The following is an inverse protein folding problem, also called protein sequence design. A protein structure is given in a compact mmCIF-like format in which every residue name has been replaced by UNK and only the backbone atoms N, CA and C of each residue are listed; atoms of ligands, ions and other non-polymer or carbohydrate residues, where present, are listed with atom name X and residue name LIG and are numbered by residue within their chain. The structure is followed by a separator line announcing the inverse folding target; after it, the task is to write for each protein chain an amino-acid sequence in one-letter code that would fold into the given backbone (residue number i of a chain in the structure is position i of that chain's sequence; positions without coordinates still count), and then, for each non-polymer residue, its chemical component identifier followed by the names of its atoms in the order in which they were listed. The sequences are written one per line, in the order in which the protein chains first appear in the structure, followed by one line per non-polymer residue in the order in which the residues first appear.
data_IF_985421533792
#
_entry.id   IF_985421533792
#
_cell.length_a   1.000
_cell.length_b   1.000
_cell.length_c   1.000
_cell.angle_alpha   90.00
_cell.angle_beta   90.00
_cell.angle_gamma   90.00
#
_symmetry.space_group_name_H-M   'P 1'
#
loop_
_entity.id
_entity.type
_entity.pdbx_description
1 polymer ?
#
# COMPACT_ATOMS: atom_id res chain seq x y z
N UNK A 1 24.67 0.82 -50.33
CA UNK A 1 23.85 -0.39 -50.70
C UNK A 1 22.63 -0.60 -49.77
N UNK A 2 21.54 -0.07 -50.14
CA UNK A 2 20.08 0.26 -49.77
C UNK A 2 19.75 -1.14 -48.76
N UNK A 3 19.09 -1.13 -47.29
CA UNK A 3 18.74 -1.98 -46.74
C UNK A 3 17.31 -1.96 -46.84
N UNK A 4 16.69 -2.87 -47.51
CA UNK A 4 15.46 -3.33 -47.97
C UNK A 4 14.30 -3.65 -46.34
N UNK A 5 13.07 -2.56 -46.46
CA UNK A 5 12.14 -3.07 -45.54
C UNK A 5 11.36 -3.59 -45.93
N UNK A 6 11.62 -5.01 -45.37
CA UNK A 6 10.20 -5.89 -45.20
C UNK A 6 8.83 -5.50 -44.83
N UNK A 7 7.93 -6.29 -44.80
CA UNK A 7 6.46 -5.89 -44.43
C UNK A 7 6.33 -6.35 -42.79
N UNK A 8 5.88 -5.24 -42.06
CA UNK A 8 5.61 -5.64 -40.67
C UNK A 8 4.12 -6.08 -40.59
N UNK A 9 3.77 -7.39 -40.41
CA UNK A 9 2.59 -7.93 -40.26
C UNK A 9 2.08 -8.42 -39.04
N UNK A 10 1.07 -7.04 -38.61
CA UNK A 10 0.45 -6.99 -37.01
C UNK A 10 0.08 -8.61 -36.60
N UNK A 11 -0.13 -8.74 -36.05
CA UNK A 11 -1.06 -9.73 -35.42
C UNK A 11 -2.36 -9.96 -35.13
N UNK A 12 -3.34 -10.53 -35.60
CA UNK A 12 -4.61 -9.87 -35.31
C UNK A 12 -5.23 -10.14 -33.57
N UNK A 13 -5.92 -9.66 -33.27
CA UNK A 13 -6.74 -8.83 -32.08
C UNK A 13 -6.77 -10.37 -30.72
N UNK A 14 -6.71 -9.49 -29.74
CA UNK A 14 -7.00 -10.21 -28.52
C UNK A 14 -7.39 -9.18 -27.84
N UNK A 15 -8.75 -8.28 -27.87
CA UNK A 15 -9.24 -7.64 -26.97
C UNK A 15 -10.10 -7.63 -26.35
N UNK A 16 -10.30 -9.51 -26.19
CA UNK A 16 -12.07 -9.78 -25.43
C UNK A 16 -12.13 -10.46 -24.57
N UNK A 17 -10.63 -10.54 -24.16
CA UNK A 17 -10.15 -11.96 -22.99
C UNK A 17 -9.91 -11.08 -21.59
N UNK A 18 -9.99 -9.72 -21.37
CA UNK A 18 -9.60 -8.97 -20.23
C UNK A 18 -10.76 -9.14 -19.35
N UNK A 19 -11.65 -9.60 -19.75
CA UNK A 19 -13.37 -9.19 -18.79
C UNK A 19 -14.09 -10.50 -18.04
N UNK A 20 -12.88 -11.13 -17.89
CA UNK A 20 -13.51 -12.34 -17.03
C UNK A 20 -12.32 -13.01 -15.69
N UNK A 21 -12.72 -12.23 -14.31
CA UNK A 21 -12.13 -12.60 -13.80
C UNK A 21 -13.21 -14.03 -13.01
N UNK A 22 -12.09 -15.23 -12.76
CA UNK A 22 -12.51 -15.90 -12.68
C UNK A 22 -13.27 -15.80 -10.77
N UNK A 23 -14.50 -16.03 -10.30
CA UNK A 23 -15.09 -16.63 -8.89
C UNK A 23 -13.98 -17.43 -7.82
N UNK A 24 -12.89 -18.29 -8.68
CA UNK A 24 -12.19 -19.05 -8.43
C UNK A 24 -11.46 -18.22 -7.46
N UNK A 25 -10.83 -16.53 -7.98
CA UNK A 25 -9.89 -16.16 -7.09
C UNK A 25 -10.24 -15.97 -6.03
N UNK A 26 -11.25 -14.97 -5.77
CA UNK A 26 -12.09 -14.92 -4.30
C UNK A 26 -12.10 -16.08 -3.43
N UNK A 27 -12.08 -16.99 -3.67
CA UNK A 27 -12.36 -18.44 -2.93
C UNK A 27 -11.13 -18.74 -2.52
N UNK A 28 -9.87 -18.47 -3.29
CA UNK A 28 -8.56 -19.28 -3.41
C UNK A 28 -8.17 -18.28 -2.03
N UNK A 29 -8.13 -16.93 -2.21
CA UNK A 29 -7.95 -15.88 -1.11
C UNK A 29 -8.33 -16.42 0.63
N UNK A 30 -9.61 -16.82 0.43
CA UNK A 30 -10.54 -17.31 1.76
C UNK A 30 -9.85 -18.68 1.97
N UNK A 31 -9.69 -19.65 0.72
CA UNK A 31 -8.53 -20.89 1.40
C UNK A 31 -7.14 -20.79 1.41
N UNK A 32 -6.54 -19.93 1.44
CA UNK A 32 -5.41 -19.49 1.42
C UNK A 32 -5.12 -19.32 3.05
N UNK A 33 -5.80 -19.02 3.80
CA UNK A 33 -5.65 -19.08 5.21
C UNK A 33 -5.54 -17.21 5.37
N UNK A 34 -5.33 -16.62 4.64
CA UNK A 34 -5.04 -15.36 4.63
C UNK A 34 -5.63 -14.33 5.00
N UNK A 35 -7.29 -14.46 5.07
CA UNK A 35 -8.22 -13.47 5.33
C UNK A 35 -9.27 -14.06 6.37
N UNK A 36 -9.26 -15.18 6.82
CA UNK A 36 -9.97 -16.09 7.81
C UNK A 36 -9.59 -16.19 9.14
N UNK A 37 -8.22 -15.45 9.59
CA UNK A 37 -7.60 -15.22 10.82
C UNK A 37 -7.49 -14.24 11.52
N UNK A 38 -8.35 -13.39 10.84
CA UNK A 38 -8.33 -12.14 11.83
C UNK A 38 -9.67 -12.34 12.68
N UNK A 39 -9.37 -12.59 14.20
CA UNK A 39 -10.51 -12.79 15.06
C UNK A 39 -11.44 -11.38 15.24
N UNK A 40 -12.69 -11.45 15.25
CA UNK A 40 -13.87 -10.26 15.55
C UNK A 40 -12.98 -9.73 16.80
N UNK A 41 -12.47 -8.70 16.92
CA UNK A 41 -12.27 -8.31 18.02
C UNK A 41 -13.03 -8.48 18.99
N UNK A 42 -13.16 -9.22 20.26
CA UNK A 42 -14.03 -9.32 20.91
C UNK A 42 -14.53 -7.81 21.84
N UNK A 43 -15.31 -7.31 21.50
CA UNK A 43 -15.50 -6.33 22.44
C UNK A 43 -15.72 -6.03 23.57
N UNK A 44 -15.19 -6.74 24.97
CA UNK A 44 -14.48 -7.05 26.06
C UNK A 44 -13.49 -6.96 26.64
N UNK A 45 -12.92 -6.45 26.24
CA UNK A 45 -11.20 -6.45 26.99
C UNK A 45 -11.23 -5.41 27.31
N UNK A 46 -11.01 -4.81 29.09
CA UNK A 46 -11.25 -3.64 29.44
C UNK A 46 -9.42 -2.87 28.88
N UNK A 47 -10.26 -1.43 28.52
CA UNK A 47 -8.71 -1.06 27.59
C UNK A 47 -7.90 -0.47 28.95
N UNK A 48 -6.55 -0.64 28.81
CA UNK A 48 -5.32 -0.42 29.42
C UNK A 48 -5.91 1.31 29.48
N UNK A 49 -4.89 1.83 30.98
CA UNK A 49 -5.13 3.04 30.85
C UNK A 49 -4.20 3.62 30.15
N UNK A 50 -4.95 5.02 29.03
CA UNK A 50 -3.96 5.28 27.94
C UNK A 50 -4.27 4.58 26.49
N UNK A 51 -5.06 4.37 26.49
CA UNK A 51 -5.48 3.62 25.26
C UNK A 51 -6.99 4.57 24.67
N UNK A 52 -6.30 5.47 23.07
CA UNK A 52 -7.48 6.30 22.66
C UNK A 52 -8.20 4.89 22.03
N UNK A 53 -9.61 5.53 22.32
CA UNK A 53 -10.68 4.86 21.60
C UNK A 53 -10.36 4.63 19.74
N UNK A 54 -10.66 3.67 18.99
CA UNK A 54 -10.46 4.10 17.73
C UNK A 54 -11.52 4.85 17.24
N UNK A 55 -11.14 5.76 16.12
CA UNK A 55 -11.70 6.48 15.04
C UNK A 55 -13.00 5.99 14.60
N UNK A 56 -14.06 6.86 14.97
CA UNK A 56 -14.75 5.91 14.00
C UNK A 56 -14.54 6.00 12.78
N UNK A 57 -15.38 4.42 12.34
CA UNK A 57 -15.01 3.90 10.60
C UNK A 57 -15.71 4.84 9.58
N UNK A 58 -15.40 5.65 8.88
CA UNK A 58 -15.59 6.50 7.71
C UNK A 58 -16.62 5.41 7.36
N UNK A 59 -17.43 5.80 6.57
CA UNK A 59 -18.68 4.92 6.81
C UNK A 59 -18.33 4.47 4.73
N UNK A 60 -18.71 3.36 4.57
CA UNK A 60 -18.91 2.21 3.65
C UNK A 60 -18.11 2.59 2.38
N UNK A 61 -17.74 4.02 1.86
CA UNK A 61 -17.09 4.62 0.76
C UNK A 61 -15.81 4.83 0.62
N UNK A 62 -15.21 4.63 -0.45
CA UNK A 62 -13.62 4.95 -0.64
C UNK A 62 -13.66 6.25 -0.77
N UNK A 63 -13.08 7.29 -0.26
CA UNK A 63 -12.47 8.26 0.01
C UNK A 63 -10.87 8.88 0.11
N UNK A 64 -10.45 9.95 -0.07
CA UNK A 64 -8.93 10.12 0.35
C UNK A 64 -9.22 9.99 1.46
N UNK A 65 -10.19 10.38 2.07
CA UNK A 65 -9.96 10.50 3.70
C UNK A 65 -9.64 8.88 4.37
N UNK A 66 -9.87 7.94 3.86
CA UNK A 66 -9.65 6.70 3.93
C UNK A 66 -8.02 6.07 4.18
N UNK A 67 -7.29 7.04 3.19
CA UNK A 67 -5.92 6.81 3.38
C UNK A 67 -5.49 7.78 3.98
N UNK A 68 -5.65 8.91 4.38
CA UNK A 68 -5.50 9.81 5.04
C UNK A 68 -5.60 9.03 6.69
N UNK A 69 -6.26 8.25 7.04
CA UNK A 69 -6.94 7.68 8.37
C UNK A 69 -5.94 6.59 8.36
N UNK A 70 -5.77 5.34 7.57
CA UNK A 70 -4.92 4.37 7.92
C UNK A 70 -3.71 4.58 8.07
N UNK A 71 -3.22 3.58 8.92
CA UNK A 71 -1.58 3.82 9.22
C UNK A 71 -0.90 3.40 7.95
N UNK A 72 0.08 3.17 7.59
CA UNK A 72 0.87 3.20 6.29
C UNK A 72 1.23 1.79 5.49
N UNK A 73 1.25 0.43 6.75
CA UNK A 73 0.94 -0.70 6.37
C UNK A 73 -0.29 -1.29 6.03
N UNK A 74 -1.25 -0.45 6.51
CA UNK A 74 -2.48 -0.81 6.24
C UNK A 74 -3.04 -0.26 4.51
N UNK A 75 -2.25 0.71 4.34
CA UNK A 75 -1.84 1.38 3.16
C UNK A 75 -1.23 0.50 2.11
N UNK A 76 -0.19 0.04 2.48
CA UNK A 76 0.18 -1.23 1.50
C UNK A 76 -0.63 -2.59 1.68
N UNK A 77 -1.44 -2.81 2.78
CA UNK A 77 -1.60 -4.16 2.22
C UNK A 77 -3.14 -4.05 1.69
N UNK A 78 -3.94 -2.84 1.47
CA UNK A 78 -4.97 -2.20 0.20
C UNK A 78 -4.29 -2.21 -1.03
N UNK A 79 -3.28 -1.73 -1.32
CA UNK A 79 -2.44 -1.81 -2.66
C UNK A 79 -2.08 -3.37 -2.66
N UNK A 80 -1.69 -3.59 -2.03
CA UNK A 80 -1.39 -5.52 -2.50
C UNK A 80 -2.88 -6.30 -2.74
N UNK A 81 -3.39 -6.15 -1.98
CA UNK A 81 -5.04 -6.72 -2.12
C UNK A 81 -5.48 -6.25 -3.68
N UNK A 82 -5.49 -4.81 -4.02
CA UNK A 82 -5.58 -4.31 -5.00
C UNK A 82 -5.24 -5.06 -6.54
N UNK A 83 -3.63 -5.38 -5.82
CA UNK A 83 -2.87 -5.95 -6.97
C UNK A 83 -3.28 -7.66 -7.32
N UNK A 84 -4.09 -8.04 -6.10
CA UNK A 84 -4.45 -9.61 -6.10
C UNK A 84 -5.45 -9.66 -6.79
N UNK A 85 -6.44 -8.65 -6.67
CA UNK A 85 -7.77 -8.54 -7.42
C UNK A 85 -7.52 -8.10 -9.17
N UNK A 86 -5.93 -7.59 -9.24
CA UNK A 86 -6.37 -6.93 -10.66
C UNK A 86 -5.47 -8.66 -11.21
N UNK A 87 -5.26 -9.70 -10.73
CA UNK A 87 -4.84 -10.98 -10.89
C UNK A 87 -3.03 -11.40 -11.02
N UNK A 88 -2.76 -10.37 -9.85
CA UNK A 88 -1.55 -10.71 -9.59
C UNK A 88 -1.40 -12.16 -8.73
N UNK A 89 -0.14 -12.76 -8.11
CA UNK A 89 0.10 -13.19 -7.18
C UNK A 89 0.87 -12.20 -6.71
N UNK A 90 0.33 -11.93 -5.10
CA UNK A 90 0.99 -10.97 -4.39
C UNK A 90 1.98 -11.36 -3.46
N UNK A 91 3.43 -10.96 -2.92
CA UNK A 91 4.40 -11.25 -1.88
C UNK A 91 4.28 -10.11 -1.50
N UNK A 92 4.25 -9.40 -0.15
CA UNK A 92 4.78 -8.70 0.71
C UNK A 92 5.74 -8.95 1.34
N UNK A 93 6.71 -8.32 1.90
CA UNK A 93 7.55 -8.09 2.66
C UNK A 93 7.65 -7.74 4.31
N UNK A 94 7.94 -8.88 4.70
CA UNK A 94 8.67 -8.36 6.46
C UNK A 94 9.29 -6.71 6.51
N UNK A 95 9.29 -6.29 7.56
CA UNK A 95 10.42 -5.04 7.35
C UNK A 95 11.72 -5.35 8.01
N UNK A 96 12.44 -5.05 6.98
CA UNK A 96 13.95 -5.14 6.74
C UNK A 96 14.56 -4.41 5.96
N UNK A 97 15.75 -3.86 5.77
CA UNK A 97 16.29 -2.89 4.60
C UNK A 97 16.76 -3.71 3.56
N UNK A 98 15.73 -4.05 2.77
CA UNK A 98 15.48 -4.80 1.73
C UNK A 98 15.53 -3.74 0.14
N UNK A 99 15.86 -2.85 0.54
CA UNK A 99 16.02 -2.39 -1.23
C UNK A 99 15.04 -1.28 -1.32
N UNK A 100 13.75 -1.03 -0.65
CA UNK A 100 12.32 -0.03 -0.85
C UNK A 100 11.67 -1.13 -1.44
N UNK A 101 11.51 -2.28 -1.80
CA UNK A 101 10.32 -3.05 -2.47
C UNK A 101 9.61 -3.51 -1.21
N UNK A 102 7.94 -3.64 -1.24
CA UNK A 102 7.20 -3.40 -0.86
C UNK A 102 6.30 -4.48 -1.09
N UNK A 103 6.07 -4.67 -2.52
CA UNK A 103 5.04 -5.94 -3.07
C UNK A 103 5.82 -6.54 -4.10
N UNK A 104 6.14 -7.54 -4.61
CA UNK A 104 6.65 -8.44 -5.39
C UNK A 104 4.91 -9.05 -6.17
N UNK A 105 5.07 -8.59 -7.68
CA UNK A 105 4.03 -9.14 -8.11
C UNK A 105 4.62 -10.15 -9.09
N UNK A 106 3.76 -11.30 -8.52
CA UNK A 106 4.35 -12.55 -9.87
C UNK A 106 2.86 -12.43 -10.71
N UNK A 107 3.16 -13.32 -11.62
CA UNK A 107 2.23 -13.96 -13.04
C UNK A 107 0.89 -15.01 -12.28
N UNK A 108 0.11 -15.44 -12.37
CA UNK A 108 -0.61 -16.24 -11.68
C UNK A 108 -0.49 -17.41 -12.24
N UNK A 109 0.00 -17.75 -13.43
CA UNK A 109 0.81 -18.80 -14.07
C UNK A 109 2.22 -18.86 -13.86
N UNK A 110 2.75 -18.27 -12.73
CA UNK A 110 4.35 -18.79 -12.50
C UNK A 110 3.85 -19.92 -11.81
N UNK A 111 5.68 -20.86 -12.13
CA UNK A 111 6.13 -21.89 -11.02
C UNK A 111 6.88 -21.16 -10.12
N UNK A 112 6.66 -22.08 -8.91
CA UNK A 112 8.03 -21.97 -7.49
C UNK A 112 9.05 -21.66 -8.49
N UNK A 113 9.59 -20.40 -7.71
CA UNK A 113 11.06 -19.77 -8.59
C UNK A 113 11.13 -19.38 -9.45
N UNK A 114 9.49 -18.48 -10.15
CA UNK A 114 9.92 -18.04 -11.12
C UNK A 114 9.94 -16.32 -10.42
N UNK A 115 10.56 -16.02 -11.42
CA UNK A 115 11.12 -14.29 -11.40
C UNK A 115 9.62 -13.26 -11.43
N UNK A 116 9.70 -12.43 -10.28
CA UNK A 116 8.55 -11.64 -10.69
C UNK A 116 8.93 -10.59 -11.50
N UNK A 117 7.44 -10.35 -12.22
CA UNK A 117 6.81 -10.10 -13.16
C UNK A 117 7.06 -8.03 -12.91
N UNK A 118 6.48 -7.91 -11.81
CA UNK A 118 6.85 -6.36 -11.31
C UNK A 118 7.54 -6.25 -9.71
N UNK A 119 7.92 -5.14 -9.44
CA UNK A 119 7.56 -4.69 -7.80
C UNK A 119 6.51 -3.39 -7.61
N UNK A 120 6.36 -2.94 -6.55
CA UNK A 120 5.61 -2.16 -6.03
C UNK A 120 6.80 -1.44 -5.09
N UNK A 121 6.31 -0.51 -4.93
CA UNK A 121 6.78 0.59 -3.73
C UNK A 121 5.98 1.82 -3.60
N UNK A 122 5.44 1.57 -2.25
CA UNK A 122 4.33 2.68 -1.77
C UNK A 122 4.59 3.73 -0.66
N UNK A 123 4.14 4.52 -0.82
CA UNK A 123 4.69 5.79 0.01
C UNK A 123 3.62 6.86 0.24
N UNK A 124 3.31 6.21 1.90
CA UNK A 124 1.95 7.07 2.64
C UNK A 124 2.26 8.59 3.23
N UNK A 125 2.39 9.72 2.26
CA UNK A 125 3.00 10.71 2.06
C UNK A 125 1.72 11.80 1.82
N UNK A 126 1.00 12.86 3.01
CA UNK A 126 0.58 13.74 2.61
C UNK A 126 0.52 14.86 2.23
N UNK A 127 2.02 15.35 2.52
CA UNK A 127 2.16 17.03 2.28
C UNK A 127 2.89 17.13 1.23
N UNK A 128 3.88 16.29 0.80
CA UNK A 128 5.03 16.24 -0.18
C UNK A 128 4.81 15.14 -1.19
N UNK A 129 4.81 16.29 -2.44
CA UNK A 129 4.61 15.23 -3.67
C UNK A 129 6.08 14.11 -3.93
N UNK A 130 5.82 13.41 -4.67
CA UNK A 130 6.86 11.98 -4.59
C UNK A 130 7.58 12.88 -5.89
N UNK A 131 9.34 12.89 -5.73
CA UNK A 131 9.59 13.98 -7.07
C UNK A 131 10.45 12.65 -7.62
N UNK A 132 11.57 13.03 -8.64
CA UNK A 132 12.14 12.17 -9.47
C UNK A 132 12.93 10.94 -8.58
N UNK A 133 13.80 11.76 -7.99
CA UNK A 133 14.98 11.03 -7.00
C UNK A 133 14.44 9.65 -6.22
N UNK A 134 13.40 9.30 -5.55
CA UNK A 134 12.35 8.79 -5.05
C UNK A 134 12.02 7.29 -6.49
N UNK A 135 11.66 8.05 -7.24
CA UNK A 135 11.21 7.41 -8.64
C UNK A 135 12.39 6.50 -9.48
N UNK A 136 13.60 6.73 -8.88
CA UNK A 136 14.94 6.57 -9.61
C UNK A 136 15.95 5.83 -8.88
N UNK A 137 14.95 5.73 -7.26
CA UNK A 137 15.23 5.20 -6.32
C UNK A 137 14.59 3.34 -6.58
N UNK A 138 13.67 3.21 -7.08
CA UNK A 138 12.61 2.17 -7.75
C UNK A 138 13.26 1.77 -8.93
N UNK A 139 13.83 2.59 -9.80
CA UNK A 139 14.43 2.29 -11.09
C UNK A 139 15.67 1.74 -10.75
N UNK A 140 16.20 1.64 -9.41
CA UNK A 140 17.73 1.28 -9.39
C UNK A 140 17.25 0.05 -9.13
N UNK A 141 16.40 -0.42 -7.98
CA UNK A 141 15.89 -1.54 -7.68
C UNK A 141 15.24 -2.93 -8.61
N UNK A 142 14.48 -2.10 -10.00
CA UNK A 142 14.61 -3.06 -10.67
C UNK A 142 15.39 -3.52 -11.37
N UNK A 143 16.30 -2.57 -11.68
CA UNK A 143 17.45 -3.06 -12.62
C UNK A 143 18.93 -4.35 -11.83
N UNK A 144 18.76 -4.13 -10.33
CA UNK A 144 18.76 -5.09 -9.61
C UNK A 144 18.50 -6.30 -9.50
N UNK A 145 17.40 -6.19 -9.58
CA UNK A 145 16.30 -7.21 -9.92
C UNK A 145 16.09 -8.23 -11.12
N UNK A 146 16.68 -7.23 -12.27
CA UNK A 146 16.35 -7.88 -13.65
C UNK A 146 14.58 -7.71 -14.17
N UNK A 147 13.76 -6.55 -13.44
CA UNK A 147 12.96 -6.50 -13.66
C UNK A 147 12.61 -5.31 -14.64
N UNK A 148 12.01 -5.31 -15.67
CA UNK A 148 11.31 -4.26 -16.78
C UNK A 148 10.43 -3.39 -16.35
N UNK A 149 9.62 -3.79 -15.30
CA UNK A 149 8.22 -3.24 -14.76
C UNK A 149 8.26 -2.79 -13.46
N UNK A 150 7.70 -1.57 -13.20
CA UNK A 150 7.46 -1.13 -11.49
C UNK A 150 6.78 -0.06 -11.65
N UNK A 151 6.19 -0.49 -9.93
CA UNK A 151 4.77 0.29 -9.64
C UNK A 151 5.58 1.71 -8.69
N UNK A 152 4.89 2.60 -8.46
CA UNK A 152 4.68 3.60 -7.55
C UNK A 152 3.92 3.83 -7.22
N UNK A 153 3.34 3.74 -6.04
CA UNK A 153 1.78 4.16 -5.29
C UNK A 153 2.38 4.97 -4.12
N UNK A 154 1.66 6.32 -3.95
CA UNK A 154 1.53 7.32 -3.17
C UNK A 154 0.51 7.43 -3.01
N UNK A 155 -0.29 8.53 -1.37
CA UNK A 155 -1.13 8.74 -0.82
C UNK A 155 -1.43 10.28 -1.15
N UNK A 156 -0.40 10.97 -1.66
CA UNK A 156 0.06 12.26 -2.49
C UNK A 156 -0.04 12.27 -4.01
N UNK A 157 0.92 13.04 -4.42
CA UNK A 157 1.07 13.47 -6.43
C UNK A 157 2.28 13.17 -6.25
N UNK A 158 2.93 12.70 -7.42
CA UNK A 158 4.42 13.48 -8.42
C UNK A 158 4.31 14.59 -9.06
N UNK A 159 5.80 15.18 -8.97
CA UNK A 159 6.48 15.89 -9.80
C UNK A 159 6.54 15.70 -11.49
N UNK A 160 6.30 17.05 -12.02
CA UNK A 160 6.33 17.01 -13.47
C UNK A 160 7.73 16.01 -13.81
N UNK A 161 8.56 16.16 -13.24
CA UNK A 161 10.10 15.24 -13.89
C UNK A 161 10.06 14.08 -13.22
N UNK A 162 9.36 13.65 -12.30
CA UNK A 162 8.72 12.39 -11.37
C UNK A 162 8.29 11.39 -12.46
N UNK A 163 7.08 12.23 -13.35
CA UNK A 163 6.31 11.53 -14.23
C UNK A 163 6.66 11.14 -15.44
N UNK A 164 7.77 12.38 -16.14
CA UNK A 164 8.34 12.27 -17.30
C UNK A 164 9.63 11.09 -16.98
N UNK A 165 10.41 10.67 -16.01
CA UNK A 165 11.46 10.17 -15.48
C UNK A 165 10.66 8.49 -16.14
N UNK A 166 9.50 8.43 -14.96
CA UNK A 166 8.99 7.15 -15.22
C UNK A 166 8.23 6.99 -16.43
N UNK A 167 7.73 7.62 -17.00
CA UNK A 167 7.01 7.08 -18.29
C UNK A 167 8.03 6.86 -19.37
N UNK A 168 9.48 6.73 -19.14
CA UNK A 168 10.46 6.51 -19.98
C UNK A 168 10.98 5.49 -19.32
N UNK A 169 11.08 4.90 -18.54
CA UNK A 169 11.69 3.61 -17.52
C UNK A 169 10.66 2.48 -16.90
N UNK A 170 9.58 2.47 -17.55
CA UNK A 170 8.64 1.29 -17.20
C UNK A 170 7.87 1.11 -16.00
N UNK A 171 7.82 2.40 -15.41
CA UNK A 171 7.22 2.67 -13.92
C UNK A 171 5.73 3.48 -14.11
N UNK A 172 4.64 2.29 -13.77
CA UNK A 172 3.67 3.05 -13.40
C UNK A 172 3.22 4.14 -12.16
N UNK A 173 2.63 4.93 -11.94
CA UNK A 173 2.41 5.86 -11.36
C UNK A 173 0.67 5.80 -10.77
N UNK A 174 1.01 5.78 -9.75
CA UNK A 174 -0.38 5.70 -9.02
C UNK A 174 -0.57 6.54 -7.85
N UNK A 175 -1.06 7.81 -7.59
CA UNK A 175 -1.40 8.68 -7.38
C UNK A 175 -3.04 8.58 -6.39
N UNK A 176 -3.26 9.26 -5.24
CA UNK A 176 -4.49 8.64 -4.57
C UNK A 176 -5.61 9.04 -5.35
N UNK A 177 -6.10 10.22 -6.81
CA UNK A 177 -7.24 9.76 -7.88
C UNK A 177 -6.43 8.40 -8.36
N UNK A 178 -5.51 8.01 -8.76
CA UNK A 178 -5.24 7.26 -9.87
C UNK A 178 -5.57 5.67 -8.57
N UNK A 179 -5.68 5.80 -7.61
CA UNK A 179 -5.82 4.43 -7.01
C UNK A 179 -7.26 4.83 -6.44
N UNK A 180 -8.39 6.00 -6.17
CA UNK A 180 -9.59 5.92 -6.17
C UNK A 180 -10.26 5.37 -7.90
N UNK A 181 -9.43 6.14 -8.60
CA UNK A 181 -10.20 5.43 -9.86
C UNK A 181 -10.01 4.02 -9.90
N UNK A 182 -8.99 3.51 -9.63
CA UNK A 182 -8.94 1.78 -9.99
C UNK A 182 -9.35 1.16 -9.18
N UNK A 183 -10.29 1.65 -7.93
CA UNK A 183 -10.97 1.07 -6.82
C UNK A 183 -12.34 0.96 -7.20
N UNK A 184 -12.61 2.15 -8.40
CA UNK A 184 -13.78 2.18 -8.57
C UNK A 184 -14.22 1.52 -9.69
N UNK A 185 -13.30 0.79 -10.71
CA UNK A 185 -13.51 0.16 -11.48
C UNK A 185 -13.70 -1.24 -11.16
N UNK A 186 -13.77 -1.84 -9.40
CA UNK A 186 -13.55 -2.80 -8.81
C UNK A 186 -15.47 -3.39 -8.31
N UNK A 187 -15.70 -4.40 -8.35
CA UNK A 187 -17.27 -4.51 -8.14
C UNK A 187 -17.37 -4.13 -6.67
N UNK A 188 -18.70 -3.72 -6.44
CA UNK A 188 -18.76 -3.28 -5.27
C UNK A 188 -18.39 -4.25 -3.88
N UNK A 189 -18.86 -5.49 -4.00
CA UNK A 189 -17.77 -6.69 -3.52
C UNK A 189 -16.38 -6.39 -3.54
N UNK A 190 -15.72 -6.38 -4.06
CA UNK A 190 -14.17 -6.37 -4.42
C UNK A 190 -14.12 -5.10 -3.27
N UNK A 191 -14.60 -3.61 -4.18
CA UNK A 191 -14.18 -2.60 -2.95
C UNK A 191 -14.62 -2.55 -1.41
N UNK A 192 -16.02 -3.30 -1.04
CA UNK A 192 -15.99 -3.74 0.15
C UNK A 192 -14.99 -4.72 0.66
N UNK A 193 -14.13 -5.56 0.30
CA UNK A 193 -13.24 -6.23 0.64
C UNK A 193 -11.97 -5.36 0.70
N UNK A 194 -11.38 -4.88 -0.24
CA UNK A 194 -10.61 -3.36 -0.08
C UNK A 194 -11.04 -2.81 1.42
N UNK A 195 -11.91 -2.18 1.58
CA UNK A 195 -12.43 -1.50 2.91
C UNK A 195 -12.09 -2.01 4.27
N UNK A 196 -12.25 -3.50 4.08
CA UNK A 196 -12.64 -4.65 5.10
C UNK A 196 -10.98 -4.61 5.27
N UNK A 197 -9.65 -4.58 4.12
CA UNK A 197 -8.46 -5.05 4.77
C UNK A 197 -7.98 -3.54 4.66
N UNK A 198 -8.83 -2.06 4.48
CA UNK A 198 -8.34 -0.91 5.22
C UNK A 198 -8.34 -0.66 6.41
N UNK A 199 -9.65 -1.45 7.19
CA UNK A 199 -9.37 -0.73 8.94
C UNK A 199 -9.87 -2.67 9.10
N UNK A 200 -8.96 -3.12 8.85
CA UNK A 200 -8.52 -4.35 9.78
C UNK A 200 -7.52 -4.29 11.32
N UNK A 201 -8.14 -4.88 11.72
CA UNK A 201 -7.17 -4.32 13.69
C UNK A 201 -6.84 -3.45 13.87
N UNK A 202 -5.47 -2.22 14.22
CA UNK A 202 -5.06 -1.54 15.00
C UNK A 202 -5.22 -0.20 13.68
N UNK A 203 -5.82 0.23 12.71
CA UNK A 203 -5.90 0.31 11.38
C UNK A 203 -5.30 1.61 11.32
N UNK A 204 -5.36 2.01 12.44
CA UNK A 204 -4.92 4.59 13.03
C UNK A 204 -3.77 3.80 13.94
N UNK A 205 -3.51 2.72 14.37
CA UNK A 205 -2.25 2.82 15.36
C UNK A 205 -1.09 2.50 14.36
N UNK A 206 -0.09 3.63 14.18
CA UNK A 206 0.97 3.38 13.59
C UNK A 206 2.02 2.39 13.80
N UNK A 207 2.50 1.64 12.97
CA UNK A 207 3.27 0.40 12.76
C UNK A 207 5.00 1.09 12.90
N UNK A 208 5.49 0.48 13.34
CA UNK A 208 7.36 0.71 13.99
C UNK A 208 7.92 0.57 12.27
N UNK A 209 8.51 1.39 11.66
CA UNK A 209 9.20 1.05 10.71
C UNK A 209 10.69 0.15 11.04
N UNK A 210 11.08 0.13 12.06
CA UNK A 210 12.22 -0.58 12.44
C UNK A 210 12.43 -1.65 13.16
N UNK A 211 10.59 -2.09 13.65
CA UNK A 211 10.73 -3.36 14.54
C UNK A 211 9.25 -4.13 14.07
N UNK A 212 8.32 -3.32 12.95
CA UNK A 212 7.30 -4.00 12.87
C UNK A 212 6.30 -4.08 13.77
N UNK A 213 6.96 -3.70 15.10
CA UNK A 213 5.18 -3.54 16.31
C UNK A 213 4.72 -2.37 16.31
N UNK A 214 3.53 -2.68 16.49
CA UNK A 214 2.29 -1.30 16.91
C UNK A 214 3.31 -0.45 17.61
N UNK A 215 3.24 0.84 17.88
CA UNK A 215 3.41 2.12 18.11
C UNK A 215 2.26 2.52 19.64
N UNK A 216 2.96 2.96 20.47
CA UNK A 216 2.05 2.72 21.79
C UNK A 216 1.77 4.63 21.80
N UNK A 217 1.52 5.23 22.38
CA UNK A 217 1.01 6.43 22.42
C UNK A 217 1.67 6.76 23.63
N UNK A 218 2.39 7.66 23.63
CA UNK A 218 3.21 8.41 24.55
C UNK A 218 3.14 9.79 24.98
N UNK A 219 3.52 10.75 26.09
CA UNK A 219 3.39 11.61 26.78
C UNK A 219 5.12 12.47 26.81
N UNK A 220 5.31 13.19 26.66
CA UNK A 220 6.97 13.71 26.43
C UNK A 220 6.41 14.78 27.80
N UNK A 221 7.71 14.57 28.83
CA UNK A 221 7.49 14.91 29.96
C UNK A 221 7.53 16.54 30.32
N UNK A 222 8.53 16.99 29.38
CA UNK A 222 8.61 18.54 29.39
C UNK A 222 7.66 19.00 28.49
N UNK A 223 7.24 18.82 27.73
CA UNK A 223 6.37 19.18 27.14
C UNK A 223 4.77 19.25 27.14
N UNK A 224 4.68 17.91 27.46
CA UNK A 224 3.13 17.27 27.75
C UNK A 224 3.14 17.33 26.03
N UNK A 225 3.53 17.19 25.11
CA UNK A 225 3.03 16.56 23.93
C UNK A 225 3.18 15.08 23.96
N UNK A 226 1.87 14.56 23.22
CA UNK A 226 1.59 13.05 22.75
C UNK A 226 2.25 13.07 21.51
N UNK A 227 2.72 11.87 21.56
CA UNK A 227 3.28 11.50 20.22
C UNK A 227 3.33 9.74 20.52
N UNK A 228 3.33 8.82 19.32
CA UNK A 228 3.43 7.47 19.14
C UNK A 228 5.27 7.13 19.41
N UNK A 229 4.76 6.54 20.15
CA UNK A 229 6.74 5.90 20.51
C UNK A 229 6.79 4.12 20.39
N UNK A 230 7.96 3.58 20.24
CA UNK A 230 8.32 2.23 20.06
C UNK A 230 8.33 1.81 21.57
N UNK A 231 7.54 0.48 21.63
CA UNK A 231 7.63 -0.25 22.90
C UNK A 231 8.63 -0.82 23.14
N UNK A 232 9.67 -1.07 21.74
CA UNK A 232 11.02 -1.28 22.01
C UNK A 232 12.38 -0.25 22.38
N UNK A 233 11.68 1.28 22.85
CA UNK A 233 12.40 1.85 23.12
C UNK A 233 13.79 1.50 24.24
N UNK A 234 13.53 0.81 25.29
CA UNK A 234 14.27 0.17 26.27
C UNK A 234 15.24 -0.42 25.85
N UNK A 235 15.05 -1.27 24.40
CA UNK A 235 15.92 -2.36 23.78
C UNK A 235 16.34 -1.55 22.72
N UNK A 236 16.42 0.15 22.62
CA UNK A 236 16.88 0.88 21.64
C UNK A 236 16.48 1.57 20.45
N UNK A 237 15.20 0.87 20.11
CA UNK A 237 14.19 1.21 18.88
C UNK A 237 14.02 2.54 19.57
N UNK A 238 14.01 3.69 18.89
CA UNK A 238 13.94 5.64 19.06
C UNK A 238 12.80 5.98 18.17
N UNK A 239 12.20 4.70 17.48
CA UNK A 239 11.25 5.51 16.38
C UNK A 239 9.91 5.91 17.19
N UNK A 240 9.70 7.31 17.02
CA UNK A 240 8.81 8.27 17.12
C UNK A 240 7.78 8.79 15.97
N UNK A 241 6.67 9.26 16.41
CA UNK A 241 5.86 9.50 14.91
C UNK A 241 4.72 10.59 15.67
N UNK A 242 4.88 11.77 15.11
CA UNK A 242 3.80 12.44 15.60
C UNK A 242 2.08 12.22 15.74
N UNK A 243 1.46 12.40 16.26
CA UNK A 243 0.11 11.77 16.28
C UNK A 243 -0.52 13.17 15.78
N UNK A 244 -1.10 12.12 14.65
CA UNK A 244 -2.00 13.16 13.25
C UNK A 244 -2.97 13.95 13.86
N UNK A 245 -3.58 12.80 14.43
CA UNK A 245 -4.68 13.56 14.98
C UNK A 245 -5.88 14.82 16.11
N UNK A 246 -4.85 15.38 16.53
CA UNK A 246 -4.48 16.33 17.50
C UNK A 246 -4.83 17.85 16.40
N UNK A 247 -4.55 17.69 15.18
CA UNK A 247 -4.49 19.49 14.58
C UNK A 247 -5.98 18.91 13.89
N UNK A 248 -7.18 17.56 14.54
CA UNK A 248 -8.48 18.38 13.61
C UNK A 248 -9.40 18.42 15.20
N UNK A 249 -8.80 18.19 16.15
CA UNK A 249 -9.73 18.23 17.62
C UNK A 249 -9.53 19.88 18.12
N UNK A 250 -8.73 20.33 17.48
CA UNK A 250 -8.22 21.50 17.80
C UNK A 250 -8.88 22.46 17.08
N UNK A 251 -9.53 22.41 15.67
CA UNK A 251 -10.20 23.08 14.68
C UNK A 251 -11.84 22.89 14.80
N UNK A 252 -12.60 22.40 15.99
CA UNK A 252 -13.59 22.21 16.04
C UNK A 252 -13.97 22.06 17.78
N UNK A 253 -13.46 23.20 18.32
CA UNK A 253 -13.73 24.26 19.24
C UNK A 253 -14.58 25.27 18.91
N UNK A 254 -15.65 25.70 18.98
CA UNK A 254 -16.84 26.67 18.96
C UNK A 254 -15.83 28.51 19.40
#
# INVERSE_FOLDING_TARGET
MPWRNGPHTRPPGGDAERDRLPRAIAARLIRAGRLADVPAASAAAGLAPGRREPPRMPLGQWSREVFELVEWRRFEAVVEALFGQAGFETRSQPHGADGGVDIWLHSIHHADGDAPVSIVQCKQWMRWKVGVKEVRELRGVMAQHGIARGQFVTTSDFTGDAREFAAGNGIGLHDVDGLLRLIATRTPEQQQALLQVAFAGDWWRPTCASCGIKLVERTARQSGRIFWGCENYARGCKTQLPVRYQARAAADKP
#
